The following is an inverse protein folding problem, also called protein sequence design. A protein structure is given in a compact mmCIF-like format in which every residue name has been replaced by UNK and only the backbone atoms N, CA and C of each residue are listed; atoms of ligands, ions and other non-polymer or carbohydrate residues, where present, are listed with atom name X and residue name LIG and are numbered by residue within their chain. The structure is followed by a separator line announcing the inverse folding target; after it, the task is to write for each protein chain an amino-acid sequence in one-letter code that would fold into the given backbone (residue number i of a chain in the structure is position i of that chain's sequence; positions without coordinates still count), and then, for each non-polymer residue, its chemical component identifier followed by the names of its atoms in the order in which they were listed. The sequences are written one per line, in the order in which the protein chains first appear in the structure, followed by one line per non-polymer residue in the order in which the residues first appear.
data_IF_193654037133
#
_entry.id   IF_193654037133
#
_cell.length_a   1.000
_cell.length_b   1.000
_cell.length_c   1.000
_cell.angle_alpha   90.00
_cell.angle_beta   90.00
_cell.angle_gamma   90.00
#
_symmetry.space_group_name_H-M   'P 1'
#
loop_
_entity.id
_entity.type
_entity.pdbx_description
1 polymer ?
#
# COMPACT_ATOMS: atom_id res chain seq x y z
N UNK A 1 -27.28 5.86 28.28
CA UNK A 1 -26.90 4.01 27.53
C UNK A 1 -26.16 5.14 26.32
N UNK A 2 -24.88 5.19 26.47
CA UNK A 2 -24.21 5.91 25.26
C UNK A 2 -24.22 4.64 24.41
N UNK A 3 -24.58 5.05 23.28
CA UNK A 3 -25.35 4.08 21.70
C UNK A 3 -23.00 4.77 21.65
N UNK A 4 -23.12 3.17 21.61
CA UNK A 4 -21.56 3.00 21.16
C UNK A 4 -21.36 3.40 19.43
N UNK A 5 -21.27 4.05 18.88
CA UNK A 5 -21.03 4.22 17.55
C UNK A 5 -20.21 3.25 16.52
N UNK A 6 -21.18 2.47 16.32
CA UNK A 6 -20.50 1.40 15.30
C UNK A 6 -20.32 2.00 14.05
N UNK A 7 -19.53 1.55 13.72
CA UNK A 7 -18.35 2.01 12.07
C UNK A 7 -19.69 1.57 11.09
N UNK A 8 -19.78 2.13 9.75
CA UNK A 8 -20.68 1.77 9.03
C UNK A 8 -19.36 1.49 7.82
N UNK A 9 -19.77 1.02 6.15
CA UNK A 9 -19.60 0.50 5.59
C UNK A 9 -18.14 1.39 4.75
N UNK A 10 -18.15 2.73 5.27
CA UNK A 10 -17.03 3.65 4.50
C UNK A 10 -16.00 3.24 5.02
N UNK A 11 -15.53 2.97 6.10
CA UNK A 11 -14.22 2.87 6.67
C UNK A 11 -13.58 1.55 6.18
N UNK A 12 -14.21 0.10 6.15
CA UNK A 12 -14.31 -0.22 5.29
C UNK A 12 -13.39 -0.47 3.87
N UNK A 13 -14.58 0.41 3.57
CA UNK A 13 -14.01 0.50 1.94
C UNK A 13 -13.10 1.51 1.46
N UNK A 14 -12.69 2.71 3.07
CA UNK A 14 -11.80 3.43 2.41
C UNK A 14 -10.19 2.58 3.03
N UNK A 15 -10.61 1.75 3.98
CA UNK A 15 -9.19 1.35 4.77
C UNK A 15 -8.74 0.11 2.95
N UNK A 16 -9.84 -0.43 2.77
CA UNK A 16 -9.72 -1.35 1.06
C UNK A 16 -9.27 -0.36 0.43
N UNK A 17 -9.32 0.67 -0.35
CA UNK A 17 -9.04 1.16 -1.34
C UNK A 17 -7.33 1.89 -0.63
N UNK A 18 -7.21 2.32 0.72
CA UNK A 18 -5.64 2.92 0.69
C UNK A 18 -4.77 1.54 0.89
N UNK A 19 -5.00 0.40 1.27
CA UNK A 19 -4.15 -0.84 1.40
C UNK A 19 -3.84 -0.89 -0.32
N UNK A 20 -5.01 -0.94 -1.15
CA UNK A 20 -4.70 -1.76 -2.40
C UNK A 20 -4.06 -0.35 -3.56
N UNK A 21 -3.98 0.92 -2.95
CA UNK A 21 -3.46 1.80 -3.84
C UNK A 21 -1.94 2.33 -3.31
N UNK A 22 -1.28 1.40 -3.37
CA UNK A 22 -0.20 1.90 -2.38
C UNK A 22 1.28 2.33 -3.23
N UNK A 23 2.21 2.40 -2.55
CA UNK A 23 3.42 2.14 -3.45
C UNK A 23 3.75 1.63 -4.90
N UNK A 24 3.74 0.38 -5.33
CA UNK A 24 3.06 0.32 -6.10
C UNK A 24 3.00 0.83 -7.70
N UNK A 25 1.86 1.50 -7.62
CA UNK A 25 1.44 2.33 -8.47
C UNK A 25 2.41 3.81 -9.00
N UNK A 26 2.59 4.00 -7.68
CA UNK A 26 3.43 5.38 -7.89
C UNK A 26 5.17 5.00 -8.42
N UNK A 27 5.29 4.50 -7.97
CA UNK A 27 6.92 3.58 -7.90
C UNK A 27 7.42 2.87 -9.12
N UNK A 28 6.41 2.14 -9.63
CA UNK A 28 6.67 0.44 -10.03
C UNK A 28 5.65 0.19 -11.34
N UNK A 29 4.65 1.15 -11.69
CA UNK A 29 3.85 1.19 -12.47
C UNK A 29 4.43 1.78 -13.80
N UNK A 30 5.03 3.10 -13.93
CA UNK A 30 5.91 3.84 -14.83
C UNK A 30 6.78 3.12 -15.47
N UNK A 31 7.43 2.17 -14.53
CA UNK A 31 8.66 1.18 -15.01
C UNK A 31 8.31 -0.01 -15.45
N UNK A 32 6.88 -0.26 -14.88
CA UNK A 32 6.37 -1.93 -15.66
C UNK A 32 5.80 -1.27 -17.23
N UNK A 33 5.53 -0.16 -17.56
CA UNK A 33 5.17 0.29 -18.39
C UNK A 33 6.33 0.04 -19.68
N UNK A 34 7.32 0.96 -18.47
CA UNK A 34 8.88 1.20 -20.18
C UNK A 34 9.38 -0.15 -20.27
N UNK A 35 8.87 -1.29 -19.50
CA UNK A 35 9.72 -2.51 -19.65
C UNK A 35 8.94 -3.64 -20.50
N UNK A 36 7.67 -3.81 -20.48
CA UNK A 36 6.98 -4.58 -20.77
C UNK A 36 5.65 -4.03 -21.87
N UNK A 37 5.97 -2.23 -22.11
CA UNK A 37 4.84 -2.07 -22.75
C UNK A 37 3.39 -1.46 -22.04
N UNK A 38 2.24 -0.72 -22.95
CA UNK A 38 0.98 -0.91 -22.35
C UNK A 38 0.35 -2.35 -22.11
N UNK A 39 -0.01 -3.02 -23.18
CA UNK A 39 -0.62 -3.88 -23.72
C UNK A 39 -0.12 -5.18 -22.30
N UNK A 40 1.27 -5.19 -22.35
CA UNK A 40 2.59 -6.40 -21.16
C UNK A 40 1.64 -5.44 -19.95
N UNK A 41 1.64 -4.72 -19.71
CA UNK A 41 1.30 -3.86 -18.42
C UNK A 41 -0.29 -3.89 -17.98
N UNK A 42 -1.14 -4.26 -19.31
CA UNK A 42 -2.92 -4.55 -18.93
C UNK A 42 -2.50 -6.12 -18.40
N UNK A 43 -1.76 -6.70 -19.56
CA UNK A 43 -2.06 -8.06 -19.12
C UNK A 43 -1.81 -8.70 -18.04
N UNK A 44 -0.85 -7.95 -17.22
CA UNK A 44 -0.46 -8.07 -15.71
C UNK A 44 -1.31 -7.90 -14.76
N UNK A 45 -2.02 -6.73 -15.09
CA UNK A 45 -2.88 -6.36 -14.25
C UNK A 45 -4.01 -7.14 -14.20
N UNK A 46 -4.54 -7.73 -15.45
CA UNK A 46 -5.76 -8.54 -15.66
C UNK A 46 -5.90 -9.98 -15.05
N UNK A 47 -4.54 -10.48 -14.92
CA UNK A 47 -4.12 -11.86 -14.24
C UNK A 47 -4.37 -11.03 -12.52
N UNK A 48 -3.54 -10.22 -12.16
CA UNK A 48 -3.58 -10.02 -11.00
C UNK A 48 -5.20 -10.23 -10.58
N UNK A 49 -6.13 -9.22 -11.00
CA UNK A 49 -7.58 -9.28 -11.01
C UNK A 49 -8.26 -10.77 -11.23
N UNK A 50 -7.40 -11.59 -12.14
CA UNK A 50 -8.27 -12.89 -12.13
C UNK A 50 -8.23 -13.52 -10.97
N UNK A 51 -6.96 -13.47 -9.73
CA UNK A 51 -6.46 -13.68 -8.54
C UNK A 51 -7.32 -12.84 -7.41
N UNK A 52 -7.15 -12.04 -7.11
CA UNK A 52 -8.39 -10.96 -6.64
C UNK A 52 -9.38 -11.09 -6.25
N UNK A 53 -10.07 -10.77 -7.12
CA UNK A 53 -11.88 -11.07 -7.79
C UNK A 53 -12.36 -12.23 -6.84
N UNK A 54 -11.77 -13.56 -7.52
CA UNK A 54 -13.11 -14.56 -6.50
C UNK A 54 -12.24 -14.67 -5.57
N UNK A 55 -10.92 -14.41 -5.09
CA UNK A 55 -10.44 -14.42 -3.83
C UNK A 55 -11.43 -13.36 -2.89
N UNK A 56 -11.56 -11.97 -3.30
CA UNK A 56 -12.53 -11.29 -2.50
C UNK A 56 -14.25 -11.88 -2.23
N UNK A 57 -14.83 -12.65 -3.34
CA UNK A 57 -15.75 -13.22 -3.05
C UNK A 57 -15.94 -14.26 -2.23
N UNK A 58 -15.02 -15.23 -2.31
CA UNK A 58 -14.55 -15.88 -1.51
C UNK A 58 -14.74 -15.42 0.22
N UNK A 59 -14.24 -14.34 0.22
CA UNK A 59 -14.27 -13.95 1.76
C UNK A 59 -15.98 -13.47 1.90
N UNK A 60 -16.01 -12.81 1.04
CA UNK A 60 -17.32 -12.19 1.35
C UNK A 60 -18.57 -13.15 1.52
N UNK A 61 -18.43 -14.48 1.06
CA UNK A 61 -19.47 -15.48 1.24
C UNK A 61 -19.04 -15.80 3.02
N UNK A 62 -17.77 -16.46 3.21
CA UNK A 62 -17.34 -16.71 4.45
C UNK A 62 -17.75 -15.46 5.36
N UNK A 63 -17.72 -14.14 5.41
CA UNK A 63 -18.12 -13.42 6.51
C UNK A 63 -19.66 -13.02 6.40
N UNK A 64 -20.09 -13.95 5.41
CA UNK A 64 -22.14 -13.82 5.46
C UNK A 64 -22.71 -15.43 6.22
N UNK A 65 -21.30 -16.25 6.06
CA UNK A 65 -22.02 -17.49 7.14
C UNK A 65 -21.96 -17.79 8.16
N UNK A 66 -21.24 -16.88 9.09
CA UNK A 66 -21.64 -17.10 10.48
C UNK A 66 -21.69 -15.37 11.28
N UNK A 67 -22.62 -15.38 12.04
CA UNK A 67 -22.49 -14.48 13.06
C UNK A 67 -21.35 -13.69 14.02
N UNK A 68 -20.81 -12.59 12.90
CA UNK A 68 -19.16 -11.87 13.12
C UNK A 68 -19.46 -10.97 14.65
N UNK A 69 -19.07 -12.14 15.69
CA UNK A 69 -19.11 -11.74 16.75
C UNK A 69 -17.68 -11.02 17.59
N UNK A 70 -17.73 -9.86 16.64
CA UNK A 70 -16.80 -8.72 17.01
C UNK A 70 -15.07 -9.07 17.01
N UNK A 71 -15.10 -10.23 16.15
CA UNK A 71 -13.47 -10.74 15.95
C UNK A 71 -13.01 -10.22 14.10
N UNK A 72 -11.72 -10.35 14.32
CA UNK A 72 -11.07 -9.68 12.83
C UNK A 72 -11.51 -11.08 11.80
N UNK A 73 -10.19 -10.61 10.74
CA UNK A 73 -10.50 -12.17 9.67
C UNK A 73 -9.88 -13.16 10.36
N UNK A 74 -9.16 -13.19 10.88
CA UNK A 74 -8.54 -14.83 11.67
C UNK A 74 -9.48 -15.54 12.37
N UNK A 75 -10.83 -14.52 13.05
CA UNK A 75 -11.91 -15.04 13.77
C UNK A 75 -12.78 -15.87 13.19
N UNK A 76 -13.54 -14.98 11.68
CA UNK A 76 -13.92 -15.50 10.61
C UNK A 76 -13.88 -16.48 10.11
N UNK A 77 -12.46 -17.23 9.57
CA UNK A 77 -11.57 -18.19 8.84
C UNK A 77 -11.98 -18.87 10.10
N UNK A 78 -11.16 -19.20 10.85
CA UNK A 78 -11.09 -20.48 12.13
C UNK A 78 -12.56 -20.77 12.34
N UNK A 79 -13.72 -20.23 12.00
CA UNK A 79 -15.19 -20.22 12.78
C UNK A 79 -15.39 -21.35 11.67
N UNK A 80 -15.29 -20.68 10.22
CA UNK A 80 -16.11 -20.53 9.03
C UNK A 80 -15.34 -22.34 8.58
N UNK A 81 -13.89 -22.61 8.83
CA UNK A 81 -13.11 -23.53 8.57
C UNK A 81 -12.47 -24.77 9.35
N UNK A 82 -12.69 -24.52 10.93
CA UNK A 82 -12.18 -25.13 11.83
C UNK A 82 -10.85 -24.53 12.15
N UNK A 83 -10.66 -25.01 13.32
CA UNK A 83 -9.31 -24.51 13.97
C UNK A 83 -8.01 -24.99 12.90
N UNK A 84 -7.35 -26.26 12.73
CA UNK A 84 -6.84 -26.59 11.66
C UNK A 84 -6.43 -25.57 10.61
N UNK A 85 -7.75 -25.81 9.63
CA UNK A 85 -7.55 -24.79 8.36
C UNK A 85 -7.44 -23.43 9.17
N UNK A 86 -8.10 -22.53 9.77
CA UNK A 86 -7.85 -21.58 10.01
C UNK A 86 -6.54 -21.07 10.77
N UNK A 87 -6.23 -21.81 11.92
CA UNK A 87 -4.75 -21.51 12.24
C UNK A 87 -3.70 -21.46 10.67
N UNK A 88 -3.57 -22.19 9.85
CA UNK A 88 -2.77 -22.67 8.71
C UNK A 88 -2.94 -21.19 7.80
N UNK A 89 -4.28 -21.32 7.54
CA UNK A 89 -4.29 -19.41 6.81
C UNK A 89 -3.74 -18.02 7.68
N UNK A 90 -4.15 -18.50 9.13
CA UNK A 90 -4.11 -17.35 9.75
C UNK A 90 -2.50 -16.97 9.96
N UNK A 91 -1.47 -18.04 10.50
CA UNK A 91 -0.19 -17.81 9.99
C UNK A 91 0.20 -17.16 8.59
N UNK A 92 0.25 -17.79 7.63
CA UNK A 92 -0.13 -17.20 6.26
C UNK A 92 -0.16 -15.88 6.11
N UNK A 93 -1.34 -15.68 6.70
CA UNK A 93 -1.96 -14.25 6.79
C UNK A 93 -0.65 -13.11 7.74
N UNK A 94 -0.35 -13.56 8.87
CA UNK A 94 -0.15 -13.07 9.85
C UNK A 94 1.69 -12.48 9.00
N UNK A 95 2.18 -14.00 8.30
CA UNK A 95 3.53 -13.53 7.64
C UNK A 95 3.25 -12.63 6.36
N UNK A 96 2.36 -12.63 5.43
CA UNK A 96 1.91 -12.06 5.01
C UNK A 96 1.82 -10.11 4.94
N UNK A 97 1.42 -9.85 6.20
CA UNK A 97 1.25 -8.80 6.65
C UNK A 97 3.11 -7.88 7.18
N UNK A 98 3.39 -8.76 7.52
CA UNK A 98 4.47 -8.62 8.51
C UNK A 98 5.97 -8.69 7.49
N UNK A 99 6.03 -9.06 6.52
CA UNK A 99 6.80 -9.00 4.81
C UNK A 99 5.90 -7.45 3.96
N UNK A 100 4.32 -7.38 3.76
CA UNK A 100 4.02 -5.94 3.31
C UNK A 100 4.28 -4.94 4.46
N UNK A 101 4.59 -4.64 5.92
CA UNK A 101 5.22 -3.58 6.49
C UNK A 101 6.62 -3.75 5.84
N UNK A 102 7.35 -4.47 6.18
CA UNK A 102 8.91 -3.93 5.29
C UNK A 102 8.99 -3.90 4.05
N UNK A 103 8.13 -3.69 2.74
CA UNK A 103 7.70 -3.53 1.74
C UNK A 103 7.64 -2.62 1.16
N UNK A 104 6.53 -2.13 2.38
CA UNK A 104 5.83 -0.35 2.33
C UNK A 104 7.15 0.51 3.80
N UNK A 105 7.66 -0.36 4.17
CA UNK A 105 9.20 1.15 4.59
C UNK A 105 10.00 1.03 3.85
N UNK A 106 10.55 -0.03 2.76
CA UNK A 106 11.36 0.28 1.35
C UNK A 106 11.00 1.45 0.67
N UNK A 107 9.22 1.07 0.02
CA UNK A 107 9.23 2.39 -0.67
C UNK A 107 8.74 3.57 -0.03
N UNK A 108 8.49 3.84 0.94
CA UNK A 108 8.84 5.42 1.87
C UNK A 108 9.99 5.22 1.77
N UNK A 109 11.25 5.02 1.88
CA UNK A 109 12.22 5.28 1.69
C UNK A 109 12.76 5.96 0.30
N UNK A 110 12.50 4.98 -0.47
CA UNK A 110 12.72 5.48 -2.17
C UNK A 110 12.09 6.70 -2.26
N UNK A 111 11.01 7.12 -2.05
CA UNK A 111 9.83 8.20 -1.90
C UNK A 111 10.98 9.49 -1.84
N UNK A 112 11.84 9.55 -0.76
CA UNK A 112 12.58 10.24 0.18
C UNK A 112 14.02 10.87 -1.12
N UNK A 113 14.61 9.43 -2.41
CA UNK A 113 15.53 9.76 -3.20
C UNK A 113 15.63 11.17 -3.56
N UNK A 114 14.74 11.50 -4.60
CA UNK A 114 14.58 13.26 -4.88
C UNK A 114 14.74 13.80 -4.00
N UNK A 115 14.47 14.13 -3.21
CA UNK A 115 15.04 15.04 -1.82
C UNK A 115 16.22 14.56 -1.47
N UNK A 116 16.79 13.57 -1.23
CA UNK A 116 18.12 13.75 -0.70
C UNK A 116 19.08 14.17 -2.28
N UNK A 117 18.78 13.50 -3.03
CA UNK A 117 19.90 13.74 -4.34
C UNK A 117 19.47 15.54 -4.24
N UNK A 118 18.37 16.10 -4.59
CA UNK A 118 18.35 17.61 -4.30
C UNK A 118 19.13 18.63 -3.27
N UNK A 119 19.04 17.72 -2.06
CA UNK A 119 20.55 18.09 -0.84
C UNK A 119 21.37 18.36 -1.22
N UNK A 120 21.87 16.93 -1.81
CA UNK A 120 23.49 16.81 -2.09
C UNK A 120 24.25 17.80 -3.15
N UNK A 121 22.80 17.46 -4.27
CA UNK A 121 23.34 18.68 -5.67
C UNK A 121 23.37 20.23 -4.83
N UNK A 122 22.79 20.53 -4.12
CA UNK A 122 22.54 21.74 -3.21
C UNK A 122 24.04 22.25 -2.44
N UNK A 123 23.74 21.47 -1.71
CA UNK A 123 24.40 21.65 -0.14
C UNK A 123 25.91 21.41 -0.59
N UNK A 124 26.40 20.01 -1.35
CA UNK A 124 27.27 19.56 -1.53
C UNK A 124 28.29 19.06 -0.11
N UNK A 125 27.32 18.25 0.59
CA UNK A 125 27.77 17.57 2.14
C UNK A 125 28.85 17.05 2.07
N UNK A 126 29.62 17.02 3.01
CA UNK A 126 30.90 16.19 2.85
C UNK A 126 30.67 14.65 3.18
N UNK A 127 32.09 14.28 2.53
CA UNK A 127 31.36 12.65 1.97
C UNK A 127 31.36 11.35 2.52
N UNK A 128 30.94 12.05 4.37
CA UNK A 128 30.91 10.89 4.72
C UNK A 128 29.15 11.11 5.24
N UNK A 129 28.67 11.84 4.99
CA UNK A 129 26.78 12.53 4.99
C UNK A 129 26.54 12.15 3.82
N UNK A 130 26.97 12.49 2.96
CA UNK A 130 26.68 11.84 1.17
C UNK A 130 26.65 10.32 1.38
N UNK A 131 27.45 10.08 2.13
CA UNK A 131 27.25 8.26 2.19
C UNK A 131 26.36 7.91 2.85
N UNK A 132 26.17 8.56 4.09
CA UNK A 132 25.02 8.37 4.85
C UNK A 132 23.57 8.42 4.37
N UNK A 133 23.04 9.84 3.69
CA UNK A 133 22.24 10.00 2.75
C UNK A 133 21.48 8.92 1.52
N UNK A 134 22.75 8.75 0.94
CA UNK A 134 22.15 7.32 -0.11
C UNK A 134 21.84 5.87 0.42
N UNK A 135 21.89 5.80 2.03
CA UNK A 135 21.44 4.78 2.17
C UNK A 135 20.14 4.74 2.61
N UNK A 136 19.09 3.48 2.11
CA UNK A 136 18.42 3.28 2.62
C UNK A 136 17.72 3.51 3.99
N UNK A 137 18.35 2.77 4.46
CA UNK A 137 18.34 2.09 6.17
C UNK A 137 18.54 3.72 6.81
N UNK A 138 19.14 4.99 6.32
CA UNK A 138 19.14 5.95 7.05
C UNK A 138 17.42 6.64 7.22
N UNK A 139 16.45 6.35 6.25
CA UNK A 139 15.14 6.68 6.50
C UNK A 139 14.23 5.23 6.94
N UNK A 140 14.83 4.12 6.62
CA UNK A 140 14.21 3.36 6.90
C UNK A 140 13.90 2.74 8.53
N UNK A 141 15.36 2.71 8.89
CA UNK A 141 15.12 2.15 10.50
C UNK A 141 14.55 3.39 11.21
N UNK A 142 14.98 4.74 11.00
CA UNK A 142 14.19 5.74 12.18
C UNK A 142 12.75 5.87 11.65
N UNK A 143 12.04 5.28 10.33
CA UNK A 143 10.73 4.83 10.08
C UNK A 143 9.80 4.25 10.88
N UNK A 144 10.93 2.62 10.78
CA UNK A 144 10.29 1.73 11.12
C UNK A 144 10.09 1.50 12.54
N UNK A 145 11.09 2.03 13.69
CA UNK A 145 11.07 2.67 15.09
C UNK A 145 10.24 3.06 15.31
N UNK A 146 10.46 4.60 14.54
CA UNK A 146 8.89 5.93 15.03
C UNK A 146 7.60 4.67 14.95
N UNK A 147 7.07 4.08 13.38
CA UNK A 147 5.88 3.37 13.67
C UNK A 147 5.45 2.55 14.34
N UNK A 148 6.61 2.04 15.05
CA UNK A 148 6.28 0.77 15.78
C UNK A 148 6.21 1.44 17.24
N UNK A 149 6.85 2.36 17.35
CA UNK A 149 6.77 3.49 19.09
C UNK A 149 5.33 4.06 18.79
N UNK A 150 4.62 4.48 17.83
CA UNK A 150 3.52 5.01 17.49
C UNK A 150 2.31 4.18 18.25
N UNK A 151 2.63 2.75 17.20
CA UNK A 151 1.50 1.45 17.72
C UNK A 151 1.49 0.87 18.74
N UNK A 152 3.21 1.14 19.53
CA UNK A 152 2.84 0.76 20.81
C UNK A 152 2.19 1.34 22.15
N UNK A 153 2.64 2.41 22.17
CA UNK A 153 2.46 3.82 22.93
C UNK A 153 0.51 4.28 22.83
N UNK A 154 0.03 4.33 21.48
CA UNK A 154 -1.04 4.67 21.16
C UNK A 154 -2.02 3.90 20.46
N UNK A 155 -1.72 2.79 20.66
CA UNK A 155 -2.43 1.47 20.04
C UNK A 155 -2.98 1.95 18.59
N UNK A 156 -4.16 0.67 18.03
CA UNK A 156 -4.18 0.64 16.52
C UNK A 156 -5.83 1.91 16.37
N UNK A 157 -6.28 2.62 16.91
CA UNK A 157 -7.49 3.97 17.19
C UNK A 157 -6.78 4.52 16.58
N UNK A 158 -5.56 4.64 16.90
CA UNK A 158 -4.46 6.41 15.98
C UNK A 158 -4.79 5.66 14.95
N UNK A 159 -4.59 4.51 14.19
CA UNK A 159 -4.54 4.31 12.64
C UNK A 159 -5.58 4.18 11.90
N UNK A 160 -6.84 4.35 12.59
CA UNK A 160 -7.87 4.81 11.77
C UNK A 160 -8.38 6.08 11.61
N UNK A 161 -8.14 6.93 12.79
CA UNK A 161 -8.03 8.62 12.79
C UNK A 161 -7.20 8.93 11.49
N UNK A 162 -6.00 7.99 11.36
CA UNK A 162 -5.24 8.46 10.44
C UNK A 162 -5.17 8.45 8.94
N UNK A 163 -6.07 7.14 8.33
CA UNK A 163 -6.91 6.86 7.50
C UNK A 163 -7.23 7.52 6.48
N UNK A 164 -8.08 8.26 7.56
CA UNK A 164 -9.13 9.81 6.59
C UNK A 164 -8.42 10.53 6.18
N UNK A 165 -6.57 11.20 7.01
CA UNK A 165 -5.96 12.03 5.97
C UNK A 165 -4.63 11.28 5.35
N UNK A 166 -4.73 9.76 5.32
CA UNK A 166 -4.17 9.02 4.16
C UNK A 166 -5.40 8.97 2.92
N UNK A 167 -6.57 8.82 2.90
CA UNK A 167 -7.54 8.62 1.98
C UNK A 167 -7.41 9.84 1.33
N UNK A 168 -7.68 10.79 2.22
CA UNK A 168 -7.37 12.13 1.16
C UNK A 168 -6.29 12.65 0.26
N UNK A 169 -5.10 11.94 1.56
CA UNK A 169 -3.73 12.35 0.28
C UNK A 169 -3.44 11.73 -0.92
N UNK A 170 -4.19 10.57 -0.98
CA UNK A 170 -4.44 9.59 -1.67
C UNK A 170 -5.39 10.02 -3.25
N UNK A 171 -6.21 11.35 -2.61
CA UNK A 171 -7.26 11.46 -3.72
C UNK A 171 -6.48 12.77 -3.97
N UNK A 172 -6.26 13.47 -3.58
CA UNK A 172 -5.00 14.53 -4.17
C UNK A 172 -4.30 14.41 -5.01
N UNK A 173 -3.32 13.32 -4.92
CA UNK A 173 -1.95 12.49 -5.39
C UNK A 173 -2.93 12.10 -6.79
N UNK A 174 -3.87 11.79 -6.96
CA UNK A 174 -4.86 11.16 -8.44
C UNK A 174 -4.60 12.40 -9.03
N UNK A 175 -5.48 13.15 -8.23
CA UNK A 175 -6.22 14.60 -9.14
C UNK A 175 -4.92 15.03 -9.88
N UNK A 176 -3.67 15.33 -9.04
CA UNK A 176 -2.61 15.86 -9.44
C UNK A 176 -1.65 15.09 -10.44
N UNK A 177 -2.50 13.65 -10.57
CA UNK A 177 -1.54 12.79 -11.54
C UNK A 177 -2.12 12.45 -12.95
N UNK A 178 -3.55 12.80 -12.72
CA UNK A 178 -4.30 13.04 -14.05
C UNK A 178 -4.47 14.30 -14.65
N UNK A 179 -4.40 15.41 -13.89
CA UNK A 179 -4.59 16.80 -14.05
C UNK A 179 -2.80 17.04 -14.59
N UNK A 180 -1.93 16.73 -14.75
CA UNK A 180 -0.32 16.23 -14.71
C UNK A 180 0.00 16.01 -16.12
N UNK A 181 0.23 16.90 -16.74
CA UNK A 181 0.99 16.82 -18.27
C UNK A 181 2.58 16.65 -18.59
N UNK A 182 3.31 15.75 -19.22
CA UNK A 182 4.21 15.12 -19.47
C UNK A 182 5.17 16.21 -20.44
N UNK A 183 6.12 16.47 -20.90
CA UNK A 183 7.05 16.99 -21.96
C UNK A 183 7.08 15.98 -22.75
N UNK A 184 6.86 14.57 -22.35
CA UNK A 184 6.46 13.23 -23.52
C UNK A 184 5.65 13.13 -23.91
N UNK A 185 4.49 13.59 -23.45
CA UNK A 185 3.08 13.62 -24.22
C UNK A 185 2.62 14.70 -24.99
N UNK A 186 3.85 16.12 -24.90
CA UNK A 186 3.56 17.07 -26.02
C UNK A 186 4.44 16.31 -27.24
N UNK A 187 4.91 15.59 -27.43
CA UNK A 187 6.21 14.62 -28.80
C UNK A 187 5.26 13.61 -28.77
N UNK A 188 5.07 12.87 -28.36
CA UNK A 188 4.72 11.47 -28.83
C UNK A 188 3.11 11.02 -28.69
N UNK A 189 2.25 10.93 -30.06
CA UNK A 189 0.60 10.67 -30.07
C UNK A 189 0.99 9.30 -28.96
N UNK A 190 -0.20 8.59 -28.25
CA UNK A 190 -0.48 7.64 -27.94
C UNK A 190 0.42 6.59 -29.26
N UNK A 191 0.75 5.77 -28.49
CA UNK A 191 0.70 4.43 -29.46
C UNK A 191 0.47 3.30 -28.48
N UNK A 192 -0.28 2.01 -28.48
CA UNK A 192 -0.81 0.85 -27.36
C UNK A 192 0.40 -0.03 -27.90
N UNK A 193 0.75 0.01 -29.33
CA UNK A 193 1.55 -1.23 -29.79
C UNK A 193 3.29 -0.91 -29.47
N UNK A 194 3.62 0.36 -28.96
CA UNK A 194 4.56 1.05 -29.24
C UNK A 194 5.40 -0.05 -27.91
N UNK A 195 6.71 -0.83 -28.37
CA UNK A 195 7.59 -1.55 -27.89
C UNK A 195 8.52 -0.60 -27.36
N UNK A 196 8.69 -0.40 -26.18
CA UNK A 196 10.08 0.11 -26.11
C UNK A 196 11.20 0.09 -26.45
#
# INVERSE_FOLDING_TARGET
MDKIRKFGTAPVFFTAISTILGAVMFLRFGFAVGMVGFLGTLAIILIGHAVTIPTAMAIAEIATNQKVEGGGEYFIISRSFGLVIGATIGIALYLSQAISVAFYIIAFTEAFQPLFQWIIGTFHPSQWLEWLLLQKQTVGIPALLLLTFIMLTKGADLGVKALYVVVATLAISLIAFFVGQTEYAQTHPFDPMATV
#
